data_IF_241186429885
#
_entry.id   IF_241186429885
#
_cell.length_a   1.000
_cell.length_b   1.000
_cell.length_c   1.000
_cell.angle_alpha   90.00
_cell.angle_beta   90.00
_cell.angle_gamma   90.00
#
_symmetry.space_group_name_H-M   'P 1'
#
loop_
_entity.id
_entity.type
_entity.pdbx_description
1 polymer ?
#
# COMPACT_ATOMS: atom_id res chain seq x y z
N UNK A 1 -14.26 9.82 38.47
CA UNK A 1 -14.20 10.00 37.19
C UNK A 1 -14.26 8.57 36.62
N UNK A 2 -15.34 7.76 36.13
CA UNK A 2 -15.38 6.10 35.67
C UNK A 2 -14.57 6.03 34.38
N UNK A 3 -13.45 5.57 34.57
CA UNK A 3 -12.62 5.06 33.28
C UNK A 3 -13.50 4.18 32.57
N UNK A 4 -13.13 4.44 31.26
CA UNK A 4 -14.65 3.82 30.18
C UNK A 4 -13.96 2.25 29.94
N UNK A 5 -15.23 1.59 30.13
CA UNK A 5 -15.20 0.43 29.92
C UNK A 5 -14.17 -0.41 29.08
N UNK A 6 -13.16 -0.63 29.11
CA UNK A 6 -12.96 -2.03 28.41
C UNK A 6 -13.68 -1.78 26.90
N UNK A 7 -14.52 -2.26 26.75
CA UNK A 7 -15.96 -2.74 26.07
C UNK A 7 -16.14 -1.12 25.21
N UNK A 8 -16.17 0.01 25.98
CA UNK A 8 -16.73 1.38 25.26
C UNK A 8 -15.54 1.62 24.16
N UNK A 9 -14.08 1.72 24.53
CA UNK A 9 -12.80 1.42 23.97
C UNK A 9 -13.08 0.99 22.96
N UNK A 10 -13.02 -0.11 22.76
CA UNK A 10 -12.84 -1.17 21.95
C UNK A 10 -14.17 -0.98 20.70
N UNK A 11 -15.43 -0.42 21.26
CA UNK A 11 -16.56 0.03 20.27
C UNK A 11 -16.67 1.02 19.39
N UNK A 12 -15.48 1.92 20.56
CA UNK A 12 -15.42 3.66 19.92
C UNK A 12 -14.38 3.52 18.80
N UNK A 13 -13.08 2.66 19.00
CA UNK A 13 -11.79 2.06 18.19
C UNK A 13 -12.47 1.38 16.88
N UNK A 14 -13.14 0.33 16.64
CA UNK A 14 -13.78 -0.16 16.49
C UNK A 14 -14.92 0.87 14.71
N UNK A 15 -15.40 1.88 15.53
CA UNK A 15 -16.41 2.47 14.53
C UNK A 15 -15.15 3.73 14.16
N UNK A 16 -14.43 4.13 14.58
CA UNK A 16 -13.77 5.46 14.31
C UNK A 16 -12.95 4.50 12.90
N UNK A 17 -12.45 2.94 12.93
CA UNK A 17 -11.81 2.31 11.80
C UNK A 17 -12.98 2.00 10.78
N UNK A 18 -13.83 2.19 11.04
CA UNK A 18 -14.94 1.51 10.11
C UNK A 18 -15.36 2.80 9.38
N UNK A 19 -15.54 4.34 10.25
CA UNK A 19 -15.43 5.27 9.58
C UNK A 19 -14.56 5.71 8.57
N UNK A 20 -13.01 5.84 8.91
CA UNK A 20 -12.26 5.82 8.28
C UNK A 20 -12.04 5.00 6.92
N UNK A 21 -12.21 3.80 7.11
CA UNK A 21 -12.14 2.56 5.90
C UNK A 21 -13.53 3.48 4.57
N UNK A 22 -14.95 3.67 5.27
CA UNK A 22 -15.97 4.06 4.82
C UNK A 22 -15.66 5.41 4.39
N UNK A 23 -15.08 6.46 4.84
CA UNK A 23 -14.33 7.73 4.34
C UNK A 23 -13.28 7.71 3.17
N UNK A 24 -12.65 6.35 3.34
CA UNK A 24 -11.39 6.21 2.04
C UNK A 24 -12.40 5.51 0.83
N UNK A 25 -13.29 4.70 0.84
CA UNK A 25 -13.90 3.93 0.52
C UNK A 25 -14.64 5.04 -0.73
N UNK A 26 -15.36 6.45 -0.02
CA UNK A 26 -16.21 6.88 -0.57
C UNK A 26 -15.27 7.99 -1.45
N UNK A 27 -14.17 8.26 -0.75
CA UNK A 27 -13.35 9.13 -1.90
C UNK A 27 -12.49 8.11 -2.88
N UNK A 28 -12.10 6.92 -2.94
CA UNK A 28 -12.11 6.63 -4.00
C UNK A 28 -13.14 5.98 -5.01
N UNK A 29 -14.36 6.07 -4.12
CA UNK A 29 -15.35 5.92 -5.48
C UNK A 29 -15.86 7.05 -6.19
N UNK A 30 -15.73 8.64 -5.48
CA UNK A 30 -16.09 9.85 -6.08
C UNK A 30 -14.60 9.79 -7.51
N UNK A 31 -13.17 9.65 -6.90
CA UNK A 31 -12.44 10.01 -7.69
C UNK A 31 -12.45 8.86 -8.88
N UNK A 32 -12.98 7.51 -8.73
CA UNK A 32 -13.12 6.90 -9.78
C UNK A 32 -14.55 7.52 -10.77
N UNK A 33 -15.18 7.69 -10.34
CA UNK A 33 -16.07 7.88 -11.17
C UNK A 33 -15.98 8.97 -11.59
N UNK A 34 -15.15 10.29 -11.09
CA UNK A 34 -14.69 11.61 -11.94
C UNK A 34 -13.76 10.82 -13.12
N UNK A 35 -12.74 9.62 -12.66
CA UNK A 35 -11.32 9.23 -13.99
C UNK A 35 -12.40 8.81 -15.05
N UNK A 36 -13.31 7.86 -14.42
CA UNK A 36 -14.18 7.11 -15.82
C UNK A 36 -14.92 8.31 -16.74
N UNK A 37 -15.45 9.12 -16.21
CA UNK A 37 -15.84 10.28 -16.91
C UNK A 37 -15.17 10.93 -18.15
N UNK A 38 -13.38 10.78 -17.48
CA UNK A 38 -12.32 12.11 -18.07
C UNK A 38 -11.71 10.94 -18.98
N UNK A 39 -11.44 9.62 -18.81
CA UNK A 39 -11.04 9.12 -19.07
C UNK A 39 -11.68 8.13 -20.60
N UNK A 40 -11.19 8.12 -21.48
CA UNK A 40 -11.69 7.28 -22.57
C UNK A 40 -11.80 5.27 -22.17
N UNK A 41 -12.91 4.91 -22.61
CA UNK A 41 -12.55 3.06 -22.38
C UNK A 41 -11.53 2.11 -22.43
N UNK A 42 -10.67 3.00 -23.75
CA UNK A 42 -9.29 2.37 -24.14
C UNK A 42 -8.51 2.67 -22.80
N UNK A 43 -8.27 3.81 -22.54
CA UNK A 43 -7.34 4.12 -21.75
C UNK A 43 -7.84 3.85 -19.87
N UNK A 44 -8.42 3.52 -19.68
CA UNK A 44 -9.54 2.78 -18.32
C UNK A 44 -8.58 1.13 -18.33
N UNK A 45 -8.96 1.25 -19.82
CA UNK A 45 -8.34 -0.62 -19.98
C UNK A 45 -6.91 -0.70 -19.64
N UNK A 46 -6.00 0.22 -20.52
CA UNK A 46 -4.67 0.65 -20.36
C UNK A 46 -4.31 0.33 -18.52
N UNK A 47 -4.75 0.99 -18.18
CA UNK A 47 -4.68 1.10 -16.38
C UNK A 47 -5.08 -0.49 -15.50
N UNK A 48 -5.87 -0.80 -15.87
CA UNK A 48 -6.28 -2.04 -15.89
C UNK A 48 -5.67 -3.05 -16.03
N UNK A 49 -5.26 -3.11 -17.02
CA UNK A 49 -4.01 -4.21 -17.39
C UNK A 49 -2.59 -4.22 -16.43
N UNK A 50 -2.20 -2.70 -16.26
CA UNK A 50 -1.10 -2.48 -15.34
C UNK A 50 -1.57 -2.84 -13.89
N UNK A 51 -2.86 -2.41 -13.41
CA UNK A 51 -3.28 -2.82 -11.83
C UNK A 51 -2.87 -4.20 -11.97
N UNK A 52 -2.79 -5.14 -12.78
CA UNK A 52 -2.55 -7.14 -11.97
C UNK A 52 -0.99 -6.72 -11.75
N UNK A 53 -0.19 -6.60 -12.67
CA UNK A 53 1.32 -6.62 -12.65
C UNK A 53 1.33 -5.82 -11.11
N UNK A 54 0.88 -4.53 -10.83
CA UNK A 54 0.66 -3.46 -9.60
C UNK A 54 0.35 -4.09 -8.39
N UNK A 55 -0.81 -5.55 -8.21
CA UNK A 55 -1.36 -6.22 -7.54
C UNK A 55 0.12 -7.40 -7.08
N UNK A 56 0.56 -7.64 -8.12
CA UNK A 56 1.84 -8.84 -7.64
C UNK A 56 2.51 -8.12 -7.47
N UNK A 57 3.00 -7.29 -7.82
CA UNK A 57 4.13 -6.09 -7.07
C UNK A 57 4.19 -6.25 -5.25
N UNK A 58 3.19 -5.32 -5.49
CA UNK A 58 1.75 -5.12 -3.95
C UNK A 58 2.38 -6.33 -2.68
N UNK A 59 1.77 -7.56 -3.26
CA UNK A 59 1.94 -8.75 -2.97
C UNK A 59 3.80 -9.49 -2.46
N UNK A 60 4.06 -9.11 -3.05
CA UNK A 60 5.65 -9.67 -3.09
C UNK A 60 6.23 -8.56 -1.72
N UNK A 61 6.06 -7.29 -1.75
CA UNK A 61 6.38 -5.95 -0.95
C UNK A 61 5.70 -6.58 0.08
N UNK A 62 4.49 -6.56 0.37
CA UNK A 62 3.72 -7.03 1.48
C UNK A 62 4.12 -8.51 2.51
N UNK A 63 4.54 -9.08 1.68
CA UNK A 63 5.22 -10.29 1.64
C UNK A 63 5.95 -10.89 3.06
N UNK A 64 5.10 -10.03 4.39
CA UNK A 64 5.50 -10.38 5.41
C UNK A 64 6.21 -10.20 6.69
N UNK A 65 6.93 -9.14 6.35
CA UNK A 65 8.24 -8.26 7.02
C UNK A 65 7.38 -7.60 7.99
N UNK A 66 5.92 -6.85 7.69
CA UNK A 66 5.53 -6.13 8.57
C UNK A 66 4.90 -6.86 9.78
N UNK A 67 3.76 -8.27 9.12
CA UNK A 67 3.67 -8.90 9.86
C UNK A 67 4.80 -10.06 10.88
N UNK A 68 5.74 -10.32 10.82
CA UNK A 68 7.09 -10.62 11.40
C UNK A 68 7.72 -9.87 12.41
N UNK A 69 7.60 -8.06 11.93
CA UNK A 69 7.97 -7.29 13.30
C UNK A 69 6.52 -6.79 14.08
N UNK A 70 5.58 -7.14 13.75
CA UNK A 70 4.42 -7.11 14.20
C UNK A 70 4.35 -8.54 15.57
N UNK A 71 4.73 -9.59 15.00
CA UNK A 71 4.83 -10.63 16.02
C UNK A 71 6.34 -10.77 17.10
N UNK A 72 7.32 -9.90 16.50
CA UNK A 72 8.71 -9.95 17.50
C UNK A 72 8.05 -9.06 18.55
N UNK A 73 8.10 -9.42 19.70
CA UNK A 73 7.61 -9.04 20.91
C UNK A 73 9.11 -7.61 21.56
N UNK A 74 9.56 -8.28 21.31
CA UNK A 74 11.33 -7.68 21.19
C UNK A 74 11.80 -7.07 20.52
N UNK A 75 11.15 -6.11 19.46
CA UNK A 75 11.95 -6.05 18.32
C UNK A 75 12.58 -4.44 18.96
N UNK A 76 13.62 -4.10 18.49
CA UNK A 76 14.74 -3.48 18.71
C UNK A 76 14.45 -1.96 17.34
N UNK A 77 14.89 -1.05 17.91
CA UNK A 77 14.75 0.39 16.85
C UNK A 77 15.52 -0.39 15.72
N UNK A 78 16.74 -1.17 15.91
CA UNK A 78 17.89 -1.76 14.94
C UNK A 78 16.88 -2.71 14.15
N UNK A 79 16.19 -3.71 14.55
CA UNK A 79 15.28 -4.34 13.65
C UNK A 79 14.43 -3.41 12.57
N UNK A 80 13.89 -2.49 13.20
CA UNK A 80 13.30 -1.75 12.60
C UNK A 80 13.36 -1.25 11.09
N UNK A 81 14.68 -0.67 12.03
CA UNK A 81 15.61 -0.15 10.54
C UNK A 81 16.20 -0.77 9.52
N UNK A 82 16.42 -2.13 10.14
CA UNK A 82 16.45 -3.24 8.78
C UNK A 82 15.24 -3.79 7.98
N UNK A 83 14.64 -4.17 8.66
CA UNK A 83 13.13 -3.91 7.74
C UNK A 83 13.08 -2.80 6.91
N UNK A 84 12.79 -1.36 7.57
CA UNK A 84 12.88 -0.65 6.83
C UNK A 84 14.29 -0.52 5.18
N UNK A 85 15.14 -0.73 5.49
CA UNK A 85 16.17 -0.34 4.30
C UNK A 85 15.85 -1.69 3.40
N UNK A 86 15.29 -2.88 4.31
CA UNK A 86 15.32 -4.12 3.37
C UNK A 86 13.93 -3.79 2.26
N UNK A 87 13.04 -3.19 2.74
CA UNK A 87 11.99 -3.20 2.18
C UNK A 87 11.74 -1.43 0.73
N UNK A 88 12.23 -0.79 1.10
CA UNK A 88 12.67 0.26 0.15
C UNK A 88 14.16 -0.49 -0.31
N UNK A 89 14.70 -1.07 -0.53
CA UNK A 89 15.61 -1.79 -1.50
C UNK A 89 15.17 -2.93 -2.13
N UNK A 90 14.13 -3.71 -1.92
CA UNK A 90 13.16 -4.35 -2.85
C UNK A 90 12.48 -4.03 -3.30
N UNK A 91 11.38 -2.92 -2.90
CA UNK A 91 10.84 -1.82 -3.88
C UNK A 91 11.34 -1.07 -5.04
N UNK A 92 12.96 -0.62 -4.61
CA UNK A 92 13.59 0.16 -5.77
C UNK A 92 13.92 -1.31 -7.03
N UNK A 93 14.61 -2.85 -6.44
CA UNK A 93 14.40 -3.12 -7.23
C UNK A 93 13.74 -3.75 -7.89
N UNK A 94 12.44 -4.00 -7.61
CA UNK A 94 11.41 -3.99 -8.24
C UNK A 94 10.60 -3.06 -9.19
N UNK A 95 11.02 -1.86 -8.62
CA UNK A 95 10.65 -1.03 -9.98
C UNK A 95 11.19 -1.03 -11.00
N UNK A 96 12.77 -1.29 -10.54
CA UNK A 96 14.21 -1.07 -11.57
C UNK A 96 13.52 -2.47 -12.93
N UNK A 97 13.01 -3.70 -12.18
CA UNK A 97 12.55 -4.91 -13.07
C UNK A 97 11.57 -4.72 -13.61
N UNK A 98 10.27 -3.94 -13.02
CA UNK A 98 9.42 -3.59 -13.82
C UNK A 98 9.49 -2.58 -14.69
N UNK A 99 10.09 -1.19 -14.77
CA UNK A 99 10.35 -0.29 -15.44
C UNK A 99 11.48 -0.59 -16.58
N UNK A 100 12.05 -2.03 -16.55
CA UNK A 100 13.26 -2.47 -18.03
C UNK A 100 11.95 -3.63 -18.71
N UNK A 101 11.19 -4.30 -17.68
CA UNK A 101 10.17 -4.85 -18.12
C UNK A 101 8.92 -3.94 -18.86
N UNK A 102 8.37 -3.01 -18.84
CA UNK A 102 8.11 -2.11 -19.53
C UNK A 102 7.58 -2.19 -20.98
N UNK A 103 8.73 -2.17 -21.77
CA UNK A 103 8.74 -2.35 -22.89
C UNK A 103 8.33 -4.02 -23.33
N UNK A 104 8.52 -4.46 -22.66
CA UNK A 104 7.96 -5.67 -23.01
C UNK A 104 6.47 -5.74 -22.69
N UNK A 105 5.87 -5.77 -21.73
CA UNK A 105 4.49 -5.23 -21.41
C UNK A 105 3.99 -4.98 -22.35
N UNK A 106 4.46 -4.03 -22.80
CA UNK A 106 3.75 -2.91 -23.88
C UNK A 106 3.83 -3.72 -25.35
N UNK A 107 4.31 -4.77 -25.33
CA UNK A 107 4.56 -5.50 -26.56
C UNK A 107 3.54 -6.64 -26.48
N UNK A 108 3.51 -7.07 -25.49
CA UNK A 108 2.97 -7.79 -25.38
C UNK A 108 1.43 -7.50 -25.35
N UNK A 109 0.81 -6.44 -24.55
CA UNK A 109 -0.28 -5.92 -25.38
C UNK A 109 -0.43 -5.58 -26.32
N UNK A 110 0.25 -4.89 -27.42
CA UNK A 110 0.42 -4.47 -28.88
C UNK A 110 0.21 -2.98 -28.18
N UNK A 111 0.39 -1.92 -27.21
CA UNK A 111 0.05 -0.88 -26.79
C UNK A 111 1.58 -0.20 -26.62
N UNK A 112 1.74 0.84 -27.80
CA UNK A 112 2.96 1.50 -27.14
C UNK A 112 3.14 2.18 -26.07
N UNK A 113 2.13 3.22 -25.41
CA UNK A 113 1.44 4.18 -24.84
C UNK A 113 1.68 3.44 -23.37
N UNK A 114 1.89 1.62 -23.37
CA UNK A 114 1.74 0.93 -21.80
C UNK A 114 3.15 1.03 -21.15
N UNK A 115 4.49 1.63 -22.55
CA UNK A 115 5.63 1.75 -21.45
C UNK A 115 5.46 2.82 -20.61
N UNK A 116 4.88 4.01 -21.23
CA UNK A 116 5.26 5.46 -20.23
C UNK A 116 4.56 5.24 -19.12
N UNK A 117 3.15 4.77 -19.52
CA UNK A 117 1.88 4.60 -18.00
C UNK A 117 2.39 3.76 -17.22
N UNK A 118 3.35 2.37 -17.58
CA UNK A 118 3.74 1.61 -17.00
C UNK A 118 4.80 1.92 -16.13
N UNK A 119 5.59 3.16 -16.66
CA UNK A 119 6.88 3.25 -15.84
C UNK A 119 6.34 4.59 -14.67
N UNK A 120 5.04 5.54 -15.05
CA UNK A 120 4.70 6.16 -13.85
C UNK A 120 3.98 5.62 -12.74
N UNK A 121 3.17 4.37 -13.23
CA UNK A 121 2.41 3.84 -12.10
C UNK A 121 2.89 2.83 -11.27
N UNK A 122 4.40 2.51 -12.10
CA UNK A 122 5.24 1.30 -10.88
C UNK A 122 5.67 2.59 -9.80
N UNK A 123 6.21 3.75 -9.91
CA UNK A 123 7.04 4.78 -9.65
C UNK A 123 6.40 4.54 -7.76
N UNK A 124 4.68 4.52 -8.02
CA UNK A 124 4.06 3.98 -6.88
C UNK A 124 4.45 3.33 -5.49
N UNK A 125 4.78 1.97 -6.63
CA UNK A 125 5.40 1.16 -5.83
C UNK A 125 6.61 1.47 -4.18
N UNK A 126 7.71 2.36 -4.80
CA UNK A 126 8.74 2.72 -3.70
C UNK A 126 7.90 3.64 -2.28
N UNK A 127 6.89 4.66 -3.11
CA UNK A 127 5.63 5.67 -2.17
C UNK A 127 5.45 4.19 -1.32
N UNK A 128 4.47 3.37 -1.66
CA UNK A 128 3.93 2.95 -0.88
C UNK A 128 4.90 2.28 -0.13
N UNK A 129 6.16 1.64 -0.05
CA UNK A 129 6.73 0.90 0.57
C UNK A 129 7.10 2.04 1.77
N UNK A 130 7.19 2.95 1.09
CA UNK A 130 7.64 3.95 2.82
C UNK A 130 6.05 4.27 3.43
N UNK A 131 4.98 4.31 2.71
CA UNK A 131 3.85 4.62 3.63
C UNK A 131 3.67 3.53 4.73
N UNK A 132 3.90 1.93 4.16
CA UNK A 132 3.62 0.70 4.93
C UNK A 132 4.63 0.93 5.96
N UNK A 133 5.56 1.39 6.04
CA UNK A 133 6.64 1.42 7.70
C UNK A 133 6.02 2.13 8.45
N UNK A 134 5.57 3.30 8.17
CA UNK A 134 5.20 4.62 9.05
C UNK A 134 3.57 3.83 9.72
N UNK A 135 2.98 3.39 8.81
CA UNK A 135 1.70 2.54 9.25
C UNK A 135 2.12 1.41 10.16
N UNK A 136 3.09 0.50 10.00
CA UNK A 136 3.30 -0.26 11.06
C UNK A 136 4.19 0.09 12.86
N UNK A 137 4.88 0.95 11.95
CA UNK A 137 5.25 2.21 13.44
C UNK A 137 4.55 2.59 14.01
N UNK A 138 3.38 2.94 13.75
CA UNK A 138 2.25 3.89 14.63
C UNK A 138 1.05 2.67 14.86
N UNK A 139 1.06 1.40 14.06
CA UNK A 139 -0.04 0.35 14.51
C UNK A 139 0.53 -0.35 16.12
N UNK A 140 2.40 -0.32 15.92
CA UNK A 140 2.86 -0.67 17.33
C UNK A 140 2.50 0.47 18.56
N UNK A 141 3.09 1.74 18.17
CA UNK A 141 2.58 2.83 19.37
C UNK A 141 1.72 2.87 19.93
N UNK A 142 0.86 2.30 19.33
CA UNK A 142 -0.77 2.50 19.43
C UNK A 142 -1.39 1.39 20.17
N UNK A 143 -0.77 0.41 20.36
CA UNK A 143 -0.89 -1.27 21.01
C UNK A 143 -0.34 -0.51 21.83
N UNK A 144 0.92 -0.42 21.88
CA UNK A 144 2.09 -0.25 23.49
C UNK A 144 1.15 0.48 24.52
N UNK A 145 0.53 1.85 23.85
CA UNK A 145 -0.43 2.40 24.57
C UNK A 145 -1.33 1.97 25.12
N UNK A 146 -2.36 1.14 24.72
CA UNK A 146 -3.54 0.44 25.27
C UNK A 146 -3.20 -0.58 26.52
N UNK A 147 -1.91 -0.91 26.33
CA UNK A 147 -1.73 -2.51 27.29
C UNK A 147 -0.59 -1.99 28.70
N UNK A 148 -0.39 -0.42 28.98
CA UNK A 148 0.03 -0.11 29.45
C UNK A 148 -1.32 1.07 30.45
#
# INVERSE_FOLDING_TARGET
>A
MSEPSLKQRTIGALLWNLLDRMGQQVLLFIVGVLVANILSVEDYALVGMLAIFSAIANIVLDSGFSAALIRKQDATETDYNSVFYFNIFISACLYLLLFVCSPLIAGFFNQPLLTDLARVIFLALPFNSLSLIQTTLLNKQVSFKILT
#
